data_IF_712537779265
#
_entry.id   IF_712537779265
#
_cell.length_a   1.000
_cell.length_b   1.000
_cell.length_c   1.000
_cell.angle_alpha   90.00
_cell.angle_beta   90.00
_cell.angle_gamma   90.00
#
_symmetry.space_group_name_H-M   'P 1'
#
loop_
_entity.id
_entity.type
_entity.pdbx_description
1 polymer ?
#
# COMPACT_ATOMS: atom_id res chain seq x y z
N UNK A 1 -3.75 36.24 25.27
CA UNK A 1 -4.41 35.03 25.97
C UNK A 1 -4.42 33.97 24.28
N UNK A 2 -3.15 33.04 24.86
CA UNK A 2 -3.21 32.17 23.94
C UNK A 2 -3.78 31.05 23.84
N UNK A 3 -5.12 30.50 23.30
CA UNK A 3 -5.87 29.38 23.80
C UNK A 3 -5.64 28.25 22.71
N UNK A 4 -4.93 27.27 23.24
CA UNK A 4 -4.67 26.27 22.05
C UNK A 4 -5.78 25.54 22.06
N UNK A 5 -7.59 25.75 22.43
CA UNK A 5 -8.12 24.93 21.72
C UNK A 5 -9.18 25.69 21.13
N UNK A 6 -8.85 26.73 20.56
CA UNK A 6 -9.47 27.62 19.65
C UNK A 6 -8.37 28.78 19.17
N UNK A 7 -7.50 28.00 17.88
CA UNK A 7 -6.71 28.86 17.60
C UNK A 7 -7.23 30.13 16.33
N UNK A 8 -7.01 31.29 15.76
CA UNK A 8 -6.81 32.06 14.90
C UNK A 8 -7.40 31.28 13.78
N UNK A 9 -9.13 31.58 13.02
CA UNK A 9 -9.07 30.88 12.10
C UNK A 9 -8.32 31.12 11.39
N UNK A 10 -7.81 30.09 10.48
CA UNK A 10 -6.88 30.53 8.76
C UNK A 10 -7.61 30.92 8.01
N UNK A 11 -6.77 31.45 7.20
CA UNK A 11 -7.08 32.36 5.80
C UNK A 11 -8.04 31.55 5.31
N UNK A 12 -8.58 31.69 4.33
CA UNK A 12 -9.79 31.20 3.37
C UNK A 12 -9.06 30.98 2.21
N UNK A 13 -8.87 29.84 1.84
CA UNK A 13 -8.33 29.41 0.41
C UNK A 13 -6.94 28.77 0.29
N UNK A 14 -7.02 28.15 1.33
CA UNK A 14 -5.25 27.49 1.80
C UNK A 14 -4.76 26.81 0.27
N UNK A 15 -5.67 25.91 -0.40
CA UNK A 15 -5.08 24.89 -1.48
C UNK A 15 -5.21 25.55 -2.22
N UNK A 16 -6.05 26.77 -2.72
CA UNK A 16 -6.10 27.28 -4.22
C UNK A 16 -4.93 27.65 -4.79
N UNK A 17 -4.33 26.99 -5.94
CA UNK A 17 -3.56 27.03 -6.98
C UNK A 17 -2.22 26.18 -6.42
N UNK A 18 -2.16 25.61 -5.28
CA UNK A 18 -1.45 24.41 -5.18
C UNK A 18 -1.30 23.39 -4.84
N UNK A 19 -0.45 22.48 -5.76
CA UNK A 19 -0.44 21.00 -6.16
C UNK A 19 -0.20 20.29 -4.53
N UNK A 20 -1.13 18.75 -4.69
CA UNK A 20 -0.77 18.18 -3.56
C UNK A 20 0.89 18.41 -3.20
N UNK A 21 1.19 18.22 -1.62
CA UNK A 21 2.71 18.29 -1.58
C UNK A 21 3.42 16.96 -1.48
N UNK A 22 2.71 15.91 -1.15
CA UNK A 22 3.54 14.61 -1.93
C UNK A 22 4.70 14.38 -2.22
N UNK A 23 4.21 14.87 -3.56
CA UNK A 23 5.33 14.55 -4.48
C UNK A 23 6.78 15.53 -4.31
N UNK A 24 6.48 16.11 -3.74
CA UNK A 24 7.77 17.45 -3.17
C UNK A 24 8.55 17.23 -2.13
N UNK A 25 7.63 16.44 -1.19
CA UNK A 25 7.76 15.92 -0.01
C UNK A 25 9.05 15.20 0.23
N UNK A 26 9.67 14.88 1.58
CA UNK A 26 10.98 14.12 1.61
C UNK A 26 10.39 13.17 1.95
N UNK A 27 11.75 11.95 1.27
CA UNK A 27 10.75 10.07 1.97
C UNK A 27 9.87 10.43 3.29
N UNK A 28 10.94 10.84 4.35
CA UNK A 28 10.23 10.50 5.52
C UNK A 28 9.17 11.65 5.96
N UNK A 29 9.51 12.80 5.51
CA UNK A 29 7.73 13.48 5.53
C UNK A 29 6.48 12.64 4.56
N UNK A 30 6.82 11.99 4.06
CA UNK A 30 5.73 11.24 2.95
C UNK A 30 5.34 9.90 3.70
N UNK A 31 6.24 9.45 4.51
CA UNK A 31 6.16 7.83 4.99
C UNK A 31 5.95 8.31 6.73
N UNK A 32 5.42 10.06 7.46
CA UNK A 32 4.85 9.96 8.14
C UNK A 32 3.38 10.79 8.37
N UNK A 33 3.51 10.83 7.25
CA UNK A 33 2.56 11.79 6.53
C UNK A 33 2.21 13.20 6.76
N UNK A 34 3.53 13.59 7.29
CA UNK A 34 3.62 15.14 8.00
C UNK A 34 3.56 16.46 6.93
N UNK A 35 3.56 16.13 5.85
CA UNK A 35 2.87 16.94 4.62
C UNK A 35 1.54 17.38 4.81
N UNK A 36 0.86 16.46 5.83
CA UNK A 36 -1.01 16.40 5.59
C UNK A 36 -0.91 17.87 6.92
N UNK A 37 0.02 17.86 7.98
CA UNK A 37 -0.21 18.97 9.70
C UNK A 37 -1.09 20.14 9.13
N UNK A 38 -0.29 20.96 8.12
CA UNK A 38 -0.62 22.20 8.05
C UNK A 38 -2.19 22.29 7.42
N UNK A 39 -2.68 20.86 6.50
CA UNK A 39 -4.33 21.12 6.26
C UNK A 39 -5.00 20.29 7.38
N UNK A 40 -4.82 19.51 7.92
CA UNK A 40 -5.16 19.03 9.43
C UNK A 40 -5.61 20.91 10.17
N UNK A 41 -4.32 21.57 10.35
CA UNK A 41 -4.12 22.55 11.08
C UNK A 41 -5.19 23.36 10.94
N UNK A 42 -5.80 23.51 9.58
CA UNK A 42 -7.01 24.52 9.21
C UNK A 42 -8.25 23.75 9.22
N UNK A 43 -8.43 22.51 9.12
CA UNK A 43 -9.73 22.06 9.53
C UNK A 43 -9.81 21.97 10.85
N UNK A 44 -9.01 22.07 11.83
CA UNK A 44 -9.04 21.99 13.08
C UNK A 44 -9.97 23.47 13.96
N UNK A 45 -8.71 24.60 12.70
CA UNK A 45 -9.66 25.61 13.20
C UNK A 45 -10.95 26.21 12.58
N UNK A 46 -11.25 26.07 11.41
CA UNK A 46 -12.71 26.06 10.67
C UNK A 46 -13.01 25.21 9.71
N UNK A 47 -14.41 25.04 9.74
CA UNK A 47 -15.09 23.72 8.83
C UNK A 47 -13.93 23.99 7.01
N UNK A 48 -13.76 23.26 6.64
CA UNK A 48 -13.16 22.96 5.66
C UNK A 48 -14.65 23.12 4.16
N UNK A 49 -13.96 24.60 3.20
CA UNK A 49 -14.01 24.61 2.05
C UNK A 49 -13.80 23.97 1.26
N UNK A 50 -14.28 23.85 -0.34
CA UNK A 50 -13.77 23.70 -1.46
C UNK A 50 -12.78 24.38 -2.66
N UNK A 51 -12.53 25.53 -1.77
CA UNK A 51 -11.15 26.25 -2.19
C UNK A 51 -9.90 25.83 -1.41
N UNK A 52 -10.00 24.99 -0.57
CA UNK A 52 -9.24 24.83 0.65
C UNK A 52 -8.28 23.38 0.34
N UNK A 53 -8.80 22.56 -0.69
CA UNK A 53 -8.01 21.61 -1.06
C UNK A 53 -7.41 21.52 -1.95
N UNK A 54 -6.03 20.56 -2.10
CA UNK A 54 -5.21 20.74 -3.17
C UNK A 54 -5.79 20.59 -4.27
N UNK A 55 -5.44 20.59 -5.40
CA UNK A 55 -5.38 20.11 -7.05
C UNK A 55 -4.58 18.87 -6.82
N UNK A 56 -5.06 17.92 -7.80
CA UNK A 56 -4.21 16.82 -7.59
C UNK A 56 -3.33 16.74 -9.34
N UNK A 57 -2.31 16.18 -9.45
CA UNK A 57 -1.00 16.47 -10.34
C UNK A 57 -1.65 15.75 -11.45
N UNK A 58 -1.28 16.40 -12.60
CA UNK A 58 -1.76 15.81 -13.81
C UNK A 58 -1.59 14.36 -14.29
N UNK A 59 -0.86 13.57 -13.88
CA UNK A 59 -0.54 12.51 -13.74
C UNK A 59 -1.79 11.62 -12.88
N UNK A 60 -2.23 11.71 -11.91
CA UNK A 60 -3.40 11.42 -11.57
C UNK A 60 -4.56 12.04 -12.04
N UNK A 61 -4.65 12.77 -12.54
CA UNK A 61 -6.16 13.14 -13.26
C UNK A 61 -6.81 12.39 -14.12
N UNK A 62 -8.04 11.95 -13.60
CA UNK A 62 -8.63 11.08 -14.68
C UNK A 62 -8.90 11.41 -16.49
N UNK A 63 -8.51 12.43 -16.93
CA UNK A 63 -8.15 12.25 -18.33
C UNK A 63 -7.09 11.61 -18.40
N UNK A 64 -5.63 12.02 -17.98
CA UNK A 64 -4.60 10.80 -18.37
C UNK A 64 -4.12 9.79 -17.77
N UNK A 65 -5.55 9.22 -16.54
CA UNK A 65 -5.56 7.76 -16.29
C UNK A 65 -6.53 7.00 -17.69
N UNK A 66 -7.80 7.88 -17.97
CA UNK A 66 -8.41 7.41 -18.74
C UNK A 66 -7.58 7.09 -20.40
N UNK A 67 -6.71 7.64 -20.19
CA UNK A 67 -6.57 7.30 -21.82
C UNK A 67 -5.04 6.74 -21.96
N UNK A 68 -4.53 6.59 -20.86
CA UNK A 68 -3.47 5.22 -20.64
C UNK A 68 -4.12 4.28 -21.05
N UNK A 69 -4.98 3.50 -19.93
CA UNK A 69 -6.39 2.90 -20.36
C UNK A 69 -6.97 1.89 -21.58
N UNK A 70 -7.23 3.64 -22.26
CA UNK A 70 -7.94 3.51 -23.52
C UNK A 70 -7.09 2.59 -24.64
N UNK A 71 -5.76 3.77 -24.36
CA UNK A 71 -4.51 2.92 -25.28
C UNK A 71 -3.98 1.76 -24.87
N UNK A 72 -4.16 1.05 -23.54
CA UNK A 72 -3.74 0.04 -23.73
C UNK A 72 -4.56 -1.33 -24.09
N UNK A 73 -5.94 -0.91 -23.59
CA UNK A 73 -7.13 -1.27 -24.37
C UNK A 73 -7.06 -1.48 -25.99
N UNK A 74 -7.31 -0.62 -26.82
CA UNK A 74 -7.11 -0.63 -28.08
C UNK A 74 -5.66 -0.91 -28.33
N UNK A 75 -4.26 -0.78 -28.22
CA UNK A 75 -3.13 -1.63 -28.25
C UNK A 75 -3.45 -3.17 -28.84
N UNK A 76 -4.77 -3.92 -28.24
CA UNK A 76 -4.92 -5.10 -28.30
C UNK A 76 -6.10 -5.00 -29.26
N UNK A 77 -6.75 -4.24 -30.01
CA UNK A 77 -7.89 -4.53 -30.83
C UNK A 77 -7.33 -4.42 -32.22
N UNK A 78 -7.92 -4.86 -32.98
CA UNK A 78 -7.75 -4.50 -34.85
C UNK A 78 -7.81 -2.81 -34.85
N UNK A 79 -7.17 -2.69 -35.82
CA UNK A 79 -6.51 -0.81 -35.63
C UNK A 79 -8.09 0.07 -36.58
N UNK A 80 -8.97 -1.01 -37.60
CA UNK A 80 -10.43 -0.85 -37.44
C UNK A 80 -11.65 -0.63 -36.65
N UNK A 81 -10.63 -1.08 -35.73
CA UNK A 81 -12.10 -1.19 -34.13
C UNK A 81 -11.22 -0.18 -33.27
N UNK A 82 -10.54 1.02 -33.59
CA UNK A 82 -9.76 2.04 -32.66
C UNK A 82 -10.45 3.16 -33.37
N UNK A 83 -10.66 4.13 -32.20
CA UNK A 83 -11.91 5.29 -32.48
C UNK A 83 -10.87 6.51 -32.74
N UNK A 84 -11.08 7.33 -33.81
CA UNK A 84 -10.46 8.30 -33.97
C UNK A 84 -9.65 9.06 -33.12
N UNK A 85 -9.85 9.58 -32.00
CA UNK A 85 -9.17 10.36 -31.20
C UNK A 85 -8.08 9.82 -31.06
N UNK A 86 -7.78 8.70 -30.58
CA UNK A 86 -6.28 8.00 -29.82
C UNK A 86 -5.21 8.09 -31.47
N UNK A 87 -5.82 8.30 -32.36
CA UNK A 87 -4.36 8.74 -33.44
C UNK A 87 -3.80 10.21 -32.99
N UNK A 88 -4.72 10.83 -32.65
CA UNK A 88 -4.12 12.37 -32.32
C UNK A 88 -3.66 12.32 -31.11
N UNK A 89 -3.92 11.29 -30.15
CA UNK A 89 -3.17 11.26 -28.52
C UNK A 89 -1.79 10.69 -28.93
N UNK A 90 -1.32 9.85 -29.72
CA UNK A 90 0.05 9.45 -30.02
C UNK A 90 1.00 10.03 -30.44
N UNK A 91 0.51 11.59 -30.96
CA UNK A 91 1.12 12.46 -31.05
C UNK A 91 1.66 13.66 -29.99
N UNK A 92 0.71 13.74 -29.38
CA UNK A 92 0.77 14.92 -27.89
C UNK A 92 1.72 13.36 -26.73
N UNK A 93 1.56 12.59 -26.91
CA UNK A 93 2.11 11.66 -26.15
C UNK A 93 3.59 11.51 -26.65
N UNK A 94 4.02 11.72 -27.64
CA UNK A 94 5.87 11.81 -28.10
C UNK A 94 5.89 13.12 -27.75
N UNK A 95 5.72 14.37 -27.38
CA UNK A 95 5.58 15.93 -26.89
C UNK A 95 6.09 15.88 -25.74
N UNK A 96 5.30 14.72 -24.54
CA UNK A 96 4.98 14.97 -23.15
C UNK A 96 6.10 13.90 -23.04
N UNK A 97 6.54 13.13 -23.56
CA UNK A 97 7.61 12.04 -23.06
C UNK A 97 8.83 12.46 -23.71
N UNK A 98 9.08 13.62 -24.79
CA UNK A 98 10.31 14.00 -24.99
C UNK A 98 10.69 14.97 -23.68
N UNK A 99 9.52 15.85 -23.03
CA UNK A 99 9.69 17.09 -22.19
C UNK A 99 9.94 16.27 -20.95
N UNK A 100 9.21 15.00 -20.79
CA UNK A 100 9.67 13.85 -19.23
C UNK A 100 11.34 13.80 -19.09
N UNK A 101 11.69 13.21 -20.56
CA UNK A 101 13.11 12.84 -20.77
C UNK A 101 14.49 14.19 -20.31
N UNK A 102 13.89 15.46 -21.25
CA UNK A 102 14.47 16.19 -20.52
C UNK A 102 15.29 16.90 -19.41
N UNK A 103 14.08 16.55 -18.31
CA UNK A 103 13.60 16.90 -17.36
C UNK A 103 14.66 15.99 -16.74
N UNK A 104 14.28 14.42 -16.86
CA UNK A 104 15.24 13.68 -15.97
C UNK A 104 16.97 13.25 -16.53
N UNK A 105 17.28 14.22 -17.64
CA UNK A 105 18.71 14.30 -17.95
C UNK A 105 19.37 15.50 -17.28
N UNK A 106 18.22 16.74 -16.74
CA UNK A 106 18.89 17.62 -16.19
C UNK A 106 18.82 17.55 -14.38
N UNK A 107 17.73 16.53 -13.90
CA UNK A 107 18.04 15.92 -12.48
C UNK A 107 19.51 14.84 -12.28
N UNK A 108 19.75 14.13 -13.47
CA UNK A 108 20.69 12.91 -13.04
C UNK A 108 22.23 13.72 -13.74
N UNK A 109 22.24 15.05 -14.37
CA UNK A 109 23.27 15.67 -14.39
C UNK A 109 23.82 16.24 -13.36
N UNK A 110 22.82 16.90 -12.03
CA UNK A 110 22.96 17.59 -11.11
C UNK A 110 23.22 16.76 -9.83
N UNK A 111 23.26 15.42 -9.93
CA UNK A 111 23.48 14.49 -9.35
C UNK A 111 24.46 13.49 -9.26
N UNK A 112 25.49 13.67 -10.31
CA UNK A 112 27.09 13.23 -10.55
C UNK A 112 27.68 14.17 -10.13
N UNK A 113 27.68 15.54 -9.77
CA UNK A 113 28.64 16.09 -9.29
C UNK A 113 28.62 16.50 -7.93
N UNK A 114 27.97 15.74 -6.80
CA UNK A 114 28.12 15.97 -5.60
C UNK A 114 29.49 14.89 -4.74
N UNK A 115 29.13 14.02 -6.26
CA UNK A 115 29.81 12.36 -5.23
C UNK A 115 31.32 12.52 -5.14
N UNK A 116 32.03 13.11 -5.38
CA UNK A 116 33.20 12.99 -5.71
C UNK A 116 34.06 13.88 -4.96
N UNK A 117 34.03 13.73 -3.52
CA UNK A 117 34.96 14.49 -2.45
C UNK A 117 34.66 13.41 -1.26
N UNK A 118 36.09 13.06 -1.07
CA UNK A 118 36.44 12.45 0.41
C UNK A 118 36.71 10.86 0.36
N UNK A 119 38.14 10.83 -0.21
CA UNK A 119 38.45 8.99 0.59
C UNK A 119 39.57 9.28 0.71
N UNK A 120 40.47 9.27 1.70
CA UNK A 120 41.83 9.16 2.34
C UNK A 120 41.31 8.22 3.55
N UNK A 121 41.65 7.36 4.04
CA UNK A 121 43.43 6.65 4.36
C UNK A 121 43.93 6.26 5.50
N UNK A 122 44.10 5.74 6.55
CA UNK A 122 45.39 5.09 7.23
C UNK A 122 45.34 3.96 7.64
N UNK A 123 46.15 3.68 7.69
CA UNK A 123 46.60 2.27 8.20
C UNK A 123 47.82 2.67 9.45
N UNK A 124 47.71 2.37 10.10
CA UNK A 124 49.28 1.66 11.20
C UNK A 124 48.93 1.04 11.73
N UNK A 125 49.54 -0.53 11.80
CA UNK A 125 50.84 -1.27 12.96
C UNK A 125 51.06 -1.34 13.79
N UNK A 126 51.22 -2.43 15.03
CA UNK A 126 52.38 -2.54 16.08
C UNK A 126 51.61 -2.76 17.40
N UNK A 127 51.66 -3.60 18.13
CA UNK A 127 52.80 -4.72 18.24
C UNK A 127 52.35 -5.80 19.16
N UNK A 128 53.48 -6.79 19.59
CA UNK A 128 53.26 -8.00 20.22
C UNK A 128 53.57 -7.99 21.34
N UNK A 129 53.56 -9.68 22.24
CA UNK A 129 53.82 -9.88 23.29
C UNK A 129 52.88 -10.43 24.76
N UNK A 130 52.62 -10.87 25.39
CA UNK A 130 53.59 -12.21 25.77
C UNK A 130 53.07 -13.54 26.64
N UNK A 131 53.25 -14.33 26.58
CA UNK A 131 52.98 -16.01 27.25
C UNK A 131 52.76 -15.88 28.88
N UNK A 132 52.68 -16.47 29.52
CA UNK A 132 52.88 -17.40 30.42
C UNK A 132 51.84 -18.50 31.12
N UNK A 133 52.25 -19.84 30.90
CA UNK A 133 51.28 -20.89 31.88
C UNK A 133 52.15 -21.25 32.72
N UNK A 134 51.45 -21.54 33.60
CA UNK A 134 51.26 -22.18 34.91
C UNK A 134 50.13 -23.05 35.39
N UNK A 135 49.58 -24.02 35.58
CA UNK A 135 50.69 -25.71 36.28
C UNK A 135 49.80 -25.60 37.53
N UNK A 136 48.98 -27.14 37.27
CA UNK A 136 48.63 -27.90 38.14
C UNK A 136 47.74 -27.81 39.80
N UNK A 137 46.81 -28.23 39.53
CA UNK A 137 46.18 -29.35 41.32
C UNK A 137 44.96 -29.21 41.30
N UNK A 138 43.87 -30.40 41.21
CA UNK A 138 42.67 -31.39 41.82
C UNK A 138 43.36 -31.64 43.54
N UNK A 139 42.35 -31.56 44.13
CA UNK A 139 41.11 -32.56 44.29
C UNK A 139 40.06 -32.19 44.80
N UNK A 140 39.14 -32.86 45.04
CA UNK A 140 37.52 -33.17 44.77
C UNK A 140 37.21 -33.05 46.32
N UNK A 141 36.61 -32.48 46.50
CA UNK A 141 35.43 -32.42 47.82
C UNK A 141 34.36 -32.07 47.89
N UNK A 142 32.86 -32.44 48.29
CA UNK A 142 31.79 -32.34 48.66
C UNK A 142 30.75 -31.49 48.11
N UNK A 143 29.06 -31.87 48.10
CA UNK A 143 27.82 -31.61 47.93
C UNK A 143 27.63 -30.30 49.03
N UNK A 144 26.70 -29.52 48.31
CA UNK A 144 25.82 -29.39 49.15
C UNK A 144 24.72 -28.55 47.40
N UNK A 145 23.20 -29.14 48.11
CA UNK A 145 21.87 -28.71 47.30
C UNK A 145 21.56 -27.26 47.73
N UNK A 146 21.58 -26.53 46.86
CA UNK A 146 21.32 -25.25 47.09
C UNK A 146 20.28 -24.38 45.93
N UNK A 147 18.76 -24.23 45.82
CA UNK A 147 17.91 -23.35 45.70
C UNK A 147 18.21 -22.86 44.23
N UNK A 148 17.45 -22.60 43.93
CA UNK A 148 17.49 -21.98 42.25
C UNK A 148 17.51 -20.55 42.38
N UNK A 149 18.96 -20.16 42.21
CA UNK A 149 19.71 -19.25 41.22
C UNK A 149 18.58 -18.39 40.30
N UNK A 150 17.95 -16.78 41.08
CA UNK A 150 16.99 -16.03 40.50
C UNK A 150 18.73 -15.53 39.23
N UNK A 151 18.86 -15.59 37.82
CA UNK A 151 19.62 -15.12 36.86
C UNK A 151 19.03 -13.90 36.92
N UNK A 152 20.20 -13.00 37.71
CA UNK A 152 20.26 -11.40 37.35
C UNK A 152 19.79 -11.37 36.16
N UNK A 153 19.43 -10.34 35.41
CA UNK A 153 18.91 -9.93 34.22
C UNK A 153 20.47 -9.38 33.78
N UNK A 154 21.28 -10.56 32.76
CA UNK A 154 22.10 -9.82 32.21
C UNK A 154 21.75 -8.92 31.01
N UNK A 155 22.39 -7.67 31.62
CA UNK A 155 22.44 -6.20 30.86
C UNK A 155 23.10 -6.11 29.84
N UNK A 156 22.94 -6.86 28.49
CA UNK A 156 23.40 -6.86 27.15
C UNK A 156 23.36 -5.31 27.12
N UNK A 157 24.29 -4.30 27.30
CA UNK A 157 24.83 -3.21 27.11
C UNK A 157 25.01 -2.78 25.61
N UNK A 158 24.59 -3.40 24.63
CA UNK A 158 24.66 -3.58 23.25
C UNK A 158 23.83 -2.41 22.58
N UNK A 159 23.95 -1.54 22.70
CA UNK A 159 23.82 -0.33 22.09
C UNK A 159 22.46 -0.51 20.26
N UNK A 160 23.34 -1.99 19.89
CA UNK A 160 23.20 -2.56 18.48
C UNK A 160 21.30 -3.30 18.98
N UNK A 161 20.98 -3.24 20.30
CA UNK A 161 19.79 -4.13 20.71
C UNK A 161 18.96 -3.31 21.26
N UNK A 162 19.76 -2.17 22.02
CA UNK A 162 18.27 -1.37 21.97
C UNK A 162 17.92 -0.22 20.46
N UNK A 163 18.50 -0.29 19.83
CA UNK A 163 18.70 0.37 18.65
C UNK A 163 17.27 -0.26 17.63
N UNK A 164 17.76 -1.64 17.69
CA UNK A 164 16.87 -2.86 17.15
C UNK A 164 15.53 -2.76 17.50
N UNK A 165 15.38 -2.57 18.91
CA UNK A 165 14.58 -3.25 19.46
C UNK A 165 13.23 -1.83 19.63
N UNK A 166 14.38 -0.41 19.56
CA UNK A 166 13.05 0.77 18.93
C UNK A 166 13.18 0.96 17.26
N UNK A 167 14.14 1.10 16.91
CA UNK A 167 13.75 0.87 15.28
C UNK A 167 13.13 0.09 14.88
N UNK A 168 13.14 -1.29 14.77
CA UNK A 168 12.71 -2.50 14.61
C UNK A 168 11.03 -2.84 14.09
N UNK A 169 10.23 -2.19 15.33
CA UNK A 169 8.70 -2.21 15.07
C UNK A 169 8.44 -1.02 14.38
N UNK A 170 9.18 0.09 14.60
CA UNK A 170 8.85 1.28 13.97
C UNK A 170 9.37 0.94 11.90
N UNK A 171 10.40 0.48 11.84
CA UNK A 171 10.74 0.37 10.44
C UNK A 171 9.39 -0.95 9.72
N UNK A 172 9.01 -2.37 10.53
CA UNK A 172 7.91 -2.89 10.04
C UNK A 172 6.59 -2.14 9.92
N UNK A 173 6.11 -1.09 10.92
CA UNK A 173 5.09 -0.94 10.98
C UNK A 173 5.19 0.59 9.67
N UNK A 174 6.45 1.22 9.47
CA UNK A 174 6.77 2.04 8.61
C UNK A 174 6.30 1.39 7.20
N UNK A 175 6.76 0.58 6.80
CA UNK A 175 6.92 -0.57 5.69
C UNK A 175 5.24 -1.02 5.51
N UNK A 176 4.41 -1.75 6.65
CA UNK A 176 3.04 -1.92 6.24
C UNK A 176 2.38 -0.74 6.00
N UNK A 177 2.26 0.17 6.85
CA UNK A 177 1.84 1.52 6.35
C UNK A 177 1.49 1.85 4.85
N UNK A 178 2.89 1.88 4.45
CA UNK A 178 3.41 1.93 3.13
C UNK A 178 3.01 1.32 1.93
N UNK A 179 2.84 0.25 2.43
CA UNK A 179 2.28 -1.14 1.39
C UNK A 179 0.83 -0.62 1.16
N UNK A 180 -0.02 -0.87 2.73
CA UNK A 180 -1.46 -0.38 2.49
C UNK A 180 -1.90 1.34 1.84
N UNK A 181 -0.92 2.01 1.93
CA UNK A 181 -1.45 3.16 1.03
C UNK A 181 -1.16 3.14 -0.39
N UNK A 182 0.16 2.49 -0.46
CA UNK A 182 0.05 2.22 -2.31
C UNK A 182 -1.08 1.11 -2.98
N UNK A 183 -1.43 0.17 -2.16
CA UNK A 183 -2.80 -0.56 -2.71
C UNK A 183 -3.35 -0.04 -2.24
N UNK A 184 -4.13 1.01 -1.41
CA UNK A 184 -5.09 2.16 -1.59
C UNK A 184 -5.10 2.67 -3.05
N UNK A 185 -4.37 3.42 -3.29
CA UNK A 185 -4.08 4.47 -3.88
C UNK A 185 -3.86 3.99 -5.50
N UNK A 186 -3.99 2.65 -5.74
CA UNK A 186 -3.92 1.42 -6.92
C UNK A 186 -4.91 1.51 -7.19
N UNK A 187 -5.87 1.16 -6.00
CA UNK A 187 -7.24 0.51 -5.87
C UNK A 187 -8.03 2.31 -7.00
N UNK A 188 -8.02 3.30 -6.24
CA UNK A 188 -8.45 4.55 -6.97
C UNK A 188 -8.31 4.70 -8.07
N UNK A 189 -6.75 4.57 -8.44
CA UNK A 189 -6.32 5.21 -9.95
C UNK A 189 -7.31 3.98 -11.04
N UNK A 190 -7.00 2.63 -10.80
CA UNK A 190 -8.13 1.90 -11.11
C UNK A 190 -9.27 2.17 -11.22
N UNK A 191 -9.82 2.72 -10.56
CA UNK A 191 -11.76 3.33 -10.66
C UNK A 191 -11.56 4.57 -11.42
N UNK A 192 -11.35 5.39 -10.77
CA UNK A 192 -11.05 6.61 -11.90
C UNK A 192 -11.25 6.72 -13.30
N UNK A 193 -9.97 5.80 -13.62
CA UNK A 193 -9.86 5.42 -15.20
C UNK A 193 -11.06 4.41 -15.85
N UNK A 194 -11.56 3.48 -14.55
CA UNK A 194 -12.50 2.32 -15.01
C UNK A 194 -13.69 3.63 -15.51
N UNK A 195 -14.41 4.56 -14.89
CA UNK A 195 -15.08 5.30 -14.62
C UNK A 195 -15.25 6.04 -15.48
N UNK A 196 -14.13 6.51 -16.12
CA UNK A 196 -13.51 7.70 -17.16
C UNK A 196 -13.88 6.86 -18.57
N UNK A 197 -13.59 5.58 -19.29
CA UNK A 197 -13.35 4.88 -19.92
C UNK A 197 -14.77 3.95 -19.93
N UNK A 198 -15.76 3.68 -19.29
CA UNK A 198 -16.60 3.35 -19.18
C UNK A 198 -18.12 4.54 -19.66
N UNK A 199 -17.76 5.56 -19.18
CA UNK A 199 -18.03 6.78 -19.63
C UNK A 199 -18.37 7.65 -20.94
N UNK A 200 -16.90 7.37 -21.28
CA UNK A 200 -16.70 7.68 -23.08
C UNK A 200 -17.23 6.56 -23.84
N UNK A 201 -17.73 5.50 -23.16
CA UNK A 201 -17.84 3.83 -24.19
C UNK A 201 -19.72 4.62 -24.22
N UNK A 202 -20.22 4.53 -23.04
CA UNK A 202 -21.64 4.91 -23.16
C UNK A 202 -22.07 6.22 -23.97
N UNK A 203 -21.64 7.03 -24.21
CA UNK A 203 -21.63 8.05 -25.28
C UNK A 203 -21.88 7.77 -26.42
N UNK A 204 -20.53 6.58 -26.74
CA UNK A 204 -20.74 6.09 -28.31
C UNK A 204 -21.64 4.32 -28.62
N UNK A 205 -22.14 4.61 -27.56
CA UNK A 205 -23.19 2.97 -27.31
C UNK A 205 -23.98 3.44 -28.74
N UNK A 206 -23.88 1.93 -30.05
CA UNK A 206 -25.27 2.17 -31.26
C UNK A 206 -26.38 1.88 -30.54
N UNK A 207 -27.57 2.22 -31.38
CA UNK A 207 -29.02 2.43 -30.59
C UNK A 207 -29.20 0.81 -30.29
N UNK A 208 -28.79 0.05 -30.69
CA UNK A 208 -29.20 -1.52 -30.63
C UNK A 208 -28.28 -2.25 -29.43
N UNK A 209 -26.91 -1.59 -28.83
CA UNK A 209 -26.40 -2.05 -28.21
C UNK A 209 -27.11 -0.75 -26.66
N UNK A 210 -27.55 -0.28 -26.76
CA UNK A 210 -28.21 0.61 -25.36
C UNK A 210 -29.30 0.03 -25.05
N UNK A 211 -29.83 -1.35 -26.15
CA UNK A 211 -31.24 -2.31 -25.48
C UNK A 211 -30.73 -2.98 -24.66
N UNK A 212 -29.58 -3.68 -24.68
CA UNK A 212 -29.05 -4.90 -24.18
C UNK A 212 -28.33 -3.66 -23.01
N UNK A 213 -28.08 -2.63 -22.99
CA UNK A 213 -26.85 -2.04 -21.82
C UNK A 213 -27.53 -1.26 -21.49
N UNK A 214 -28.75 -0.96 -20.25
CA UNK A 214 -29.84 0.19 -19.95
C UNK A 214 -28.84 1.31 -19.26
N UNK A 215 -29.44 2.60 -19.33
CA UNK A 215 -29.20 3.46 -18.84
C UNK A 215 -28.67 3.23 -17.23
N UNK A 216 -29.59 2.47 -16.41
CA UNK A 216 -29.23 2.16 -14.94
C UNK A 216 -28.16 0.44 -14.95
N UNK A 217 -28.12 0.17 -15.88
CA UNK A 217 -27.08 -0.96 -15.87
C UNK A 217 -25.70 -0.26 -15.53
N UNK A 218 -25.55 0.83 -16.84
CA UNK A 218 -24.28 1.67 -17.08
C UNK A 218 -24.32 2.29 -15.46
N UNK A 219 -25.11 3.05 -15.05
CA UNK A 219 -25.08 3.70 -14.00
C UNK A 219 -24.18 2.27 -12.99
N UNK A 220 -25.02 1.35 -12.42
CA UNK A 220 -24.60 0.35 -11.74
C UNK A 220 -22.97 0.06 -12.02
N UNK A 221 -22.81 -0.48 -13.23
CA UNK A 221 -21.45 -0.63 -13.45
C UNK A 221 -20.44 0.52 -12.32
N UNK A 222 -20.68 2.10 -12.65
CA UNK A 222 -20.11 3.60 -12.67
C UNK A 222 -20.36 3.00 -10.94
N UNK A 223 -20.88 3.20 -10.21
CA UNK A 223 -21.52 3.24 -9.26
C UNK A 223 -21.32 2.16 -8.35
N UNK A 224 -21.68 0.45 -8.01
CA UNK A 224 -21.22 -0.22 -7.81
C UNK A 224 -20.02 -1.17 -8.07
N UNK A 225 -19.50 -1.43 -9.80
CA UNK A 225 -19.57 -2.25 -9.89
C UNK A 225 -17.57 -1.95 -9.89
N UNK A 226 -17.63 -0.51 -10.25
CA UNK A 226 -15.87 0.27 -10.07
C UNK A 226 -15.74 0.02 -8.36
N UNK A 227 -16.62 0.32 -7.47
CA UNK A 227 -16.74 0.53 -6.04
C UNK A 227 -16.02 -1.12 -5.33
N UNK A 228 -16.38 -2.00 -5.98
CA UNK A 228 -16.54 -3.83 -5.49
C UNK A 228 -14.99 -3.98 -6.05
N UNK A 229 -14.62 -3.39 -7.46
CA UNK A 229 -13.23 -3.55 -7.81
C UNK A 229 -11.96 -2.82 -7.40
N UNK A 230 -12.28 -1.79 -6.48
CA UNK A 230 -11.37 -0.83 -5.77
C UNK A 230 -10.98 -1.55 -4.29
N UNK A 231 -12.15 -1.83 -3.71
CA UNK A 231 -12.21 -3.18 -2.32
C UNK A 231 -11.21 -4.00 -2.77
N UNK A 232 -12.03 -4.68 -4.07
CA UNK A 232 -11.01 -6.09 -4.11
C UNK A 232 -9.80 -5.73 -4.59
N UNK A 233 -9.20 -5.00 -4.88
CA UNK A 233 -7.68 -4.69 -5.38
C UNK A 233 -6.79 -4.93 -4.03
N UNK A 234 -7.14 -4.41 -2.69
CA UNK A 234 -6.59 -4.11 -1.50
C UNK A 234 -6.70 -5.93 -1.31
N UNK A 235 -7.90 -7.04 -1.59
CA UNK A 235 -8.35 -7.99 -0.66
C UNK A 235 -7.51 -9.47 -1.43
N UNK A 236 -7.05 -9.04 -2.83
CA UNK A 236 -6.29 -10.03 -3.28
C UNK A 236 -4.68 -10.08 -2.97
N UNK A 237 -4.07 -8.42 -2.35
CA UNK A 237 -2.91 -9.05 -1.49
C UNK A 237 -2.84 -10.20 0.01
N UNK A 238 -3.98 -9.96 0.17
CA UNK A 238 -4.34 -11.07 1.45
C UNK A 238 -4.13 -12.35 0.80
N UNK A 239 -4.90 -12.78 -0.56
CA UNK A 239 -5.19 -14.10 -1.31
C UNK A 239 -3.54 -14.67 -0.55
N UNK A 240 -2.70 -14.05 -1.54
CA UNK A 240 -1.21 -14.55 -1.39
C UNK A 240 -0.27 -14.76 -0.16
N UNK A 241 -0.46 -13.39 1.11
CA UNK A 241 -0.07 -13.58 2.16
C UNK A 241 -0.52 -14.20 3.34
N UNK A 242 -1.74 -14.46 3.26
CA UNK A 242 -2.69 -15.36 4.22
C UNK A 242 -2.04 -16.64 4.22
N UNK A 243 -1.64 -17.36 3.06
CA UNK A 243 -0.86 -18.81 3.13
C UNK A 243 0.37 -18.63 4.04
N UNK A 244 1.42 -17.79 3.03
CA UNK A 244 2.51 -17.25 3.31
C UNK A 244 2.60 -17.32 5.12
N UNK A 245 1.72 -16.20 5.80
CA UNK A 245 1.37 -15.99 7.06
C UNK A 245 1.19 -17.50 7.86
N UNK A 246 -0.14 -17.97 7.47
CA UNK A 246 -0.24 -19.22 7.70
C UNK A 246 0.68 -20.52 8.15
N UNK A 247 1.86 -20.41 7.24
CA UNK A 247 3.01 -21.26 6.15
C UNK A 247 4.20 -20.74 7.55
N UNK A 248 4.30 -19.77 7.75
CA UNK A 248 5.11 -19.20 8.78
C UNK A 248 4.83 -19.64 10.59
N UNK A 249 3.43 -19.21 10.77
CA UNK A 249 2.45 -19.88 11.89
C UNK A 249 3.13 -21.09 12.25
N UNK A 250 3.23 -22.22 11.51
CA UNK A 250 2.74 -23.36 11.67
C UNK A 250 4.39 -23.95 12.11
N UNK A 251 5.35 -23.11 10.76
CA UNK A 251 6.93 -23.48 10.88
C UNK A 251 7.35 -22.93 12.38
N UNK A 252 6.97 -21.28 13.14
CA UNK A 252 7.32 -21.38 14.17
C UNK A 252 6.92 -22.01 15.03
N UNK A 253 5.81 -22.93 15.14
CA UNK A 253 4.64 -23.38 16.36
C UNK A 253 5.55 -25.16 15.72
N UNK A 254 6.03 -25.39 15.26
CA UNK A 254 6.54 -26.63 15.02
C UNK A 254 8.49 -26.65 15.69
N UNK A 255 8.84 -25.22 15.47
CA UNK A 255 10.21 -25.03 16.13
C UNK A 255 10.09 -25.18 17.71
N UNK A 256 9.21 -24.57 18.05
CA UNK A 256 8.67 -24.14 19.40
C UNK A 256 8.47 -25.17 20.46
N UNK A 257 7.27 -26.28 19.78
CA UNK A 257 6.46 -26.87 20.61
C UNK A 257 6.78 -28.41 19.99
N UNK A 258 7.78 -28.91 19.04
CA UNK A 258 8.04 -30.04 18.61
C UNK A 258 6.79 -31.12 18.00
N UNK A 259 6.83 -31.91 18.35
CA UNK A 259 5.23 -32.70 17.73
C UNK A 259 4.15 -32.38 18.03
N UNK A 260 3.90 -31.94 19.14
CA UNK A 260 2.59 -31.30 20.16
C UNK A 260 2.01 -30.31 18.89
N UNK A 261 2.85 -29.81 18.31
CA UNK A 261 2.06 -28.56 17.45
C UNK A 261 1.48 -29.34 15.77
N UNK A 262 1.82 -30.87 15.49
CA UNK A 262 1.13 -31.31 14.98
C UNK A 262 -0.33 -31.27 14.91
N UNK A 263 -0.82 -32.02 15.93
CA UNK A 263 -2.20 -32.21 16.45
C UNK A 263 -3.21 -30.82 15.90
N UNK A 264 -2.61 -29.47 16.92
CA UNK A 264 -3.02 -28.55 16.21
C UNK A 264 -3.53 -28.11 14.81
N UNK A 265 -1.88 -27.88 13.61
CA UNK A 265 -2.01 -28.46 12.84
C UNK A 265 -3.19 -29.42 12.28
N UNK A 266 -3.57 -30.82 12.27
CA UNK A 266 -4.46 -31.00 11.89
C UNK A 266 -5.69 -31.04 12.08
N UNK A 267 -6.08 -29.94 13.03
CA UNK A 267 -7.43 -29.82 13.57
C UNK A 267 -7.48 -28.19 12.30
N UNK A 268 -6.43 -27.21 12.53
CA UNK A 268 -6.53 -26.18 11.29
C UNK A 268 -6.98 -26.41 10.00
N UNK A 269 -6.50 -27.65 9.59
CA UNK A 269 -6.41 -28.51 7.88
C UNK A 269 -7.51 -28.55 7.71
N UNK A 270 -8.24 -29.11 9.03
CA UNK A 270 -9.18 -29.80 8.44
C UNK A 270 -10.45 -28.77 8.91
N UNK A 271 -10.68 -27.66 9.44
CA UNK A 271 -11.36 -26.16 9.00
C UNK A 271 -11.41 -25.79 7.75
N UNK A 272 -10.28 -25.63 6.86
CA UNK A 272 -10.30 -25.36 5.94
C UNK A 272 -11.75 -25.85 4.83
N UNK A 273 -12.35 -26.84 4.89
CA UNK A 273 -12.79 -28.25 3.83
C UNK A 273 -14.16 -27.96 4.76
N UNK A 274 -14.29 -27.20 5.97
CA UNK A 274 -15.38 -27.05 6.45
C UNK A 274 -15.79 -25.47 5.87
N UNK A 275 -14.97 -24.68 6.07
CA UNK A 275 -15.21 -23.05 5.41
C UNK A 275 -15.59 -22.96 4.29
N UNK A 276 -15.13 -23.93 3.62
CA UNK A 276 -15.55 -24.20 1.70
C UNK A 276 -16.54 -24.22 1.54
N UNK A 277 -17.35 -25.73 2.26
CA UNK A 277 -18.18 -26.19 1.90
C UNK A 277 -19.12 -24.67 2.55
N UNK A 278 -19.38 -24.40 3.93
CA UNK A 278 -20.15 -23.24 4.18
C UNK A 278 -20.26 -22.21 3.05
N UNK A 279 -18.94 -21.75 2.62
CA UNK A 279 -18.72 -20.50 2.08
C UNK A 279 -19.90 -21.16 0.12
N UNK A 280 -19.21 -22.22 -0.45
CA UNK A 280 -20.45 -23.06 -1.36
C UNK A 280 -21.81 -23.32 -1.12
N UNK A 281 -22.12 -22.81 0.01
CA UNK A 281 -23.67 -23.08 0.21
C UNK A 281 -24.12 -21.62 0.13
N UNK A 282 -23.21 -20.89 0.93
CA UNK A 282 -23.19 -18.94 0.87
C UNK A 282 -23.50 -18.49 -0.51
N UNK A 283 -22.44 -19.19 -1.15
CA UNK A 283 -22.76 -18.44 -2.92
C UNK A 283 -23.68 -18.82 -3.37
N UNK A 284 -24.50 -20.04 -2.76
CA UNK A 284 -25.43 -20.71 -3.98
C UNK A 284 -26.91 -20.09 -3.62
N UNK A 285 -26.82 -19.91 -2.24
CA UNK A 285 -28.19 -19.06 -1.78
C UNK A 285 -28.02 -17.27 -2.10
N UNK A 286 -27.15 -17.00 -2.02
CA UNK A 286 -26.59 -15.60 -2.64
C UNK A 286 -27.11 -15.45 -4.36
N UNK A 287 -26.57 -16.38 -5.21
CA UNK A 287 -26.99 -16.59 -6.27
C UNK A 287 -29.02 -16.43 -6.59
N UNK A 288 -29.12 -17.01 -5.87
CA UNK A 288 -30.73 -17.52 -5.60
C UNK A 288 -31.63 -15.82 -4.90
N UNK A 289 -31.11 -15.46 -3.92
CA UNK A 289 -31.34 -14.00 -3.42
C UNK A 289 -31.72 -13.21 -4.47
N UNK A 290 -30.14 -12.92 -5.09
CA UNK A 290 -29.80 -11.74 -6.31
C UNK A 290 -31.32 -12.36 -7.08
N UNK A 291 -31.51 -13.15 -7.90
CA UNK A 291 -32.78 -13.08 -8.55
C UNK A 291 -34.03 -12.94 -8.30
N UNK A 292 -34.39 -12.96 -6.80
CA UNK A 292 -35.67 -13.00 -6.09
C UNK A 292 -36.16 -11.26 -5.62
N UNK A 293 -34.70 -10.68 -5.47
CA UNK A 293 -34.54 -9.01 -5.29
C UNK A 293 -34.59 -8.57 -6.51
N UNK A 294 -34.32 -9.01 -7.47
CA UNK A 294 -34.40 -8.10 -8.85
C UNK A 294 -35.94 -8.36 -9.61
N UNK A 295 -36.41 -9.59 -9.21
CA UNK A 295 -38.20 -9.51 -9.36
C UNK A 295 -38.72 -9.04 -8.45
N UNK A 296 -38.71 -8.41 -7.22
CA UNK A 296 -39.24 -7.65 -6.15
C UNK A 296 -38.93 -6.24 -6.60
N UNK A 297 -38.00 -5.97 -7.06
CA UNK A 297 -37.29 -4.02 -7.32
C UNK A 297 -38.49 -4.16 -8.93
N UNK A 298 -38.55 -4.86 -9.48
CA UNK A 298 -39.35 -4.96 -10.80
C UNK A 298 -41.00 -4.49 -10.71
N UNK A 299 -41.87 -5.72 -9.40
CA UNK A 299 -42.63 -5.43 -9.39
C UNK A 299 -42.97 -4.16 -8.91
N UNK A 300 -42.22 -3.29 -7.95
CA UNK A 300 -42.55 -2.38 -6.78
C UNK A 300 -42.09 -0.96 -7.96
N UNK A 301 -41.42 -1.09 -8.60
CA UNK A 301 -41.45 0.20 -10.16
C UNK A 301 -42.35 0.26 -11.04
N UNK A 302 -43.26 -1.00 -11.14
CA UNK A 302 -44.34 -0.52 -12.55
C UNK A 302 -45.40 -0.17 -11.34
#
# INVERSE_FOLDING_TARGET
MWNPLRPTPAPPAFGRGKVVPETSASPLSRLLFSWLDPFLSVGFSRPLETDDFWTLPDTRLTHSLTVRVEKAFYSRCPPESRPSFLSNLEDDGKISTARTRESTEAEMSRSSSKEIKGRQTEETKGDAEKTTRVDSDKPCQTAKNEKGEGKEPKYDSSLFKALHSVFWVQFWFAGLLKLVSVAMTSGLRMRTSLIGAIFRKSLRLSGRARLDHSVGQITTMISADTVRLERNMYMVHNLWVAPVQIALGIGLLIRNLGVSALVGCAILLMGGPIEFILARVMFAARKKGVVLTDQRVRMTSE
#
